data_IF_481529692141
#
_entry.id   IF_481529692141
#
_cell.length_a   1.000
_cell.length_b   1.000
_cell.length_c   1.000
_cell.angle_alpha   90.00
_cell.angle_beta   90.00
_cell.angle_gamma   90.00
#
_symmetry.space_group_name_H-M   'P 1'
#
loop_
_entity.id
_entity.type
_entity.pdbx_description
1 polymer ?
#
# COMPACT_ATOMS: atom_id res chain seq x y z
N UNK A 1 9.06 8.19 54.48
CA UNK A 1 8.72 7.16 54.10
C UNK A 1 10.19 7.52 53.02
N UNK A 2 11.08 6.37 53.23
CA UNK A 2 12.07 6.65 51.93
C UNK A 2 11.42 6.41 50.72
N UNK A 3 11.95 7.13 49.61
CA UNK A 3 11.65 6.75 47.84
C UNK A 3 11.39 5.29 47.52
N UNK A 4 10.54 5.03 46.74
CA UNK A 4 10.74 3.88 45.60
C UNK A 4 12.25 3.59 45.47
N UNK A 5 13.18 2.81 45.33
CA UNK A 5 13.78 2.68 45.37
C UNK A 5 13.95 1.78 44.11
N UNK A 6 13.79 1.97 42.53
CA UNK A 6 13.38 1.18 41.23
C UNK A 6 14.44 0.22 41.29
N UNK A 7 14.55 -0.63 40.69
CA UNK A 7 15.75 -2.03 40.32
C UNK A 7 16.39 -1.57 39.34
N UNK A 8 17.60 -1.32 39.14
CA UNK A 8 18.28 -1.07 38.50
C UNK A 8 18.08 -1.44 36.96
N UNK A 9 17.93 -0.39 35.89
CA UNK A 9 16.92 -1.52 34.20
C UNK A 9 18.86 -2.19 33.78
N UNK A 10 18.64 -3.28 33.26
CA UNK A 10 19.39 -3.92 33.07
C UNK A 10 19.20 -4.19 31.17
N UNK A 11 20.15 -2.99 30.77
CA UNK A 11 20.30 -3.20 29.17
C UNK A 11 20.73 -4.43 28.87
N UNK A 12 20.41 -5.79 28.24
CA UNK A 12 21.48 -6.54 27.72
C UNK A 12 22.53 -6.36 26.23
N UNK A 13 23.29 -6.39 26.70
CA UNK A 13 24.49 -6.74 25.89
C UNK A 13 24.13 -7.31 24.45
N UNK A 14 23.99 -6.43 23.36
CA UNK A 14 23.56 -6.99 21.93
C UNK A 14 25.16 -8.12 21.81
N UNK A 15 24.92 -9.28 21.08
CA UNK A 15 25.44 -10.47 20.27
C UNK A 15 25.44 -10.85 19.52
N UNK A 16 26.45 -11.32 18.67
CA UNK A 16 26.59 -11.51 17.30
C UNK A 16 27.41 -12.84 17.28
N UNK A 17 27.07 -14.15 16.12
CA UNK A 17 28.07 -14.82 15.88
C UNK A 17 28.60 -14.95 14.61
N UNK A 18 28.61 -14.43 13.75
CA UNK A 18 28.78 -14.57 12.50
C UNK A 18 27.90 -15.01 11.27
N UNK A 19 28.36 -15.69 10.57
CA UNK A 19 27.56 -16.26 8.51
C UNK A 19 26.46 -17.43 9.59
N UNK A 20 25.70 -17.10 9.63
CA UNK A 20 24.57 -17.93 10.18
C UNK A 20 24.01 -17.86 11.35
N UNK A 21 23.77 -16.63 11.91
CA UNK A 21 22.89 -16.02 13.17
C UNK A 21 21.75 -15.56 12.42
N UNK A 22 20.79 -15.84 13.61
CA UNK A 22 19.34 -15.46 13.05
C UNK A 22 19.30 -13.63 12.78
N UNK A 23 20.15 -13.28 13.70
CA UNK A 23 20.51 -11.48 13.66
C UNK A 23 21.11 -11.20 12.56
N UNK A 24 20.35 -10.56 11.69
CA UNK A 24 21.04 -9.91 10.59
C UNK A 24 22.42 -8.93 11.17
N UNK A 25 23.52 -9.02 10.07
CA UNK A 25 24.77 -8.17 10.47
C UNK A 25 24.19 -6.38 10.64
N UNK A 26 23.46 -5.97 9.89
CA UNK A 26 22.54 -4.69 9.71
C UNK A 26 21.85 -4.49 11.27
N UNK A 27 20.72 -5.70 11.79
CA UNK A 27 20.79 -5.30 12.82
C UNK A 27 21.41 -5.43 13.92
N UNK A 28 22.14 -6.28 14.61
CA UNK A 28 23.16 -6.23 15.34
C UNK A 28 23.58 -4.49 15.36
N UNK A 29 24.37 -3.99 14.44
CA UNK A 29 24.98 -2.72 13.87
C UNK A 29 23.88 -1.76 14.57
N UNK A 30 22.64 -1.82 14.54
CA UNK A 30 21.89 -0.70 14.72
C UNK A 30 21.44 -1.00 16.37
N UNK A 31 21.31 -2.65 16.63
CA UNK A 31 21.06 -2.79 18.35
C UNK A 31 22.67 -2.51 19.16
N UNK A 32 23.43 -2.48 18.24
CA UNK A 32 25.15 -1.57 19.20
C UNK A 32 24.50 -0.66 19.06
N UNK A 33 24.34 0.30 18.32
CA UNK A 33 24.39 1.93 18.31
C UNK A 33 23.14 2.49 20.09
N UNK A 34 22.09 1.23 19.48
CA UNK A 34 20.77 1.54 20.47
C UNK A 34 21.42 1.44 21.80
N UNK A 35 21.84 0.06 22.36
CA UNK A 35 22.65 0.21 23.68
C UNK A 35 23.84 0.81 23.68
N UNK A 36 24.38 1.59 22.61
CA UNK A 36 25.25 3.03 23.24
C UNK A 36 25.12 3.82 23.70
N UNK A 37 23.97 4.43 22.45
CA UNK A 37 22.88 5.22 23.21
C UNK A 37 22.49 5.61 24.58
N UNK A 38 21.39 4.13 24.95
CA UNK A 38 20.76 4.24 26.09
C UNK A 38 21.86 4.11 27.20
N UNK A 39 23.13 3.44 26.82
CA UNK A 39 24.43 3.13 28.24
C UNK A 39 25.31 4.64 28.20
N UNK A 40 24.83 6.17 27.44
CA UNK A 40 25.79 7.08 27.36
C UNK A 40 27.37 6.84 26.89
N UNK A 41 27.39 5.55 26.07
CA UNK A 41 29.06 5.08 25.75
C UNK A 41 29.25 6.03 24.74
N UNK A 42 30.95 6.31 24.71
CA UNK A 42 31.72 6.81 24.07
C UNK A 42 31.93 5.79 23.12
N UNK A 43 32.22 6.32 21.55
CA UNK A 43 32.83 5.19 20.61
C UNK A 43 33.54 3.96 21.29
N UNK A 44 34.96 5.07 21.65
CA UNK A 44 36.15 4.57 22.42
C UNK A 44 35.58 2.88 23.59
N UNK A 45 34.56 3.08 24.11
CA UNK A 45 34.69 2.56 24.92
C UNK A 45 33.53 1.06 24.32
N UNK A 46 32.91 1.60 22.95
CA UNK A 46 32.01 0.79 22.50
C UNK A 46 33.20 -0.58 21.91
N UNK A 47 34.39 0.39 20.85
CA UNK A 47 34.99 -0.83 20.82
C UNK A 47 35.84 -1.22 21.45
N UNK A 48 36.80 -0.67 22.67
CA UNK A 48 37.58 -1.66 23.53
C UNK A 48 36.92 -2.56 24.81
N UNK A 49 35.52 -2.20 25.11
CA UNK A 49 34.75 -3.16 26.13
C UNK A 49 34.06 -3.52 25.73
N UNK A 50 33.02 -3.43 24.97
CA UNK A 50 31.67 -4.05 24.35
C UNK A 50 31.98 -4.75 22.91
N UNK A 51 32.83 -4.59 22.26
CA UNK A 51 32.94 -4.90 21.18
C UNK A 51 33.36 -6.39 21.67
N UNK A 52 34.49 -6.43 22.13
CA UNK A 52 35.47 -8.03 22.48
C UNK A 52 33.98 -9.02 23.04
N UNK A 53 33.08 -8.48 23.52
CA UNK A 53 32.48 -9.05 24.58
C UNK A 53 31.06 -9.56 23.42
N UNK A 54 30.59 -8.63 22.73
CA UNK A 54 29.50 -8.51 22.01
C UNK A 54 29.61 -9.50 20.90
N UNK A 55 30.83 -10.00 20.18
CA UNK A 55 30.78 -10.71 19.09
C UNK A 55 31.43 -12.44 19.59
N UNK A 56 30.86 -12.72 18.99
CA UNK A 56 31.21 -14.65 19.51
C UNK A 56 31.21 -15.26 18.32
N UNK A 57 31.68 -16.32 18.95
CA UNK A 57 32.10 -17.75 17.94
C UNK A 57 32.86 -17.26 16.54
N UNK A 58 32.30 -17.19 15.12
CA UNK A 58 33.20 -16.69 14.21
C UNK A 58 32.99 -15.27 13.96
N UNK A 59 32.52 -14.47 14.38
CA UNK A 59 32.51 -12.96 14.61
C UNK A 59 33.80 -12.54 15.48
N UNK A 60 33.64 -13.33 16.69
CA UNK A 60 34.71 -13.53 17.59
C UNK A 60 36.15 -13.33 16.96
N UNK A 61 36.14 -14.56 16.30
CA UNK A 61 37.59 -14.67 15.16
C UNK A 61 37.91 -13.82 14.55
N UNK A 62 36.69 -13.30 13.65
CA UNK A 62 37.25 -11.99 12.93
C UNK A 62 37.35 -10.68 13.35
N UNK A 63 37.27 -10.47 14.62
CA UNK A 63 37.62 -9.29 15.89
C UNK A 63 39.05 -9.55 15.41
N UNK A 64 39.14 -10.74 16.56
CA UNK A 64 40.98 -11.00 16.72
C UNK A 64 41.99 -10.66 15.66
N UNK A 65 41.19 -10.86 14.08
CA UNK A 65 42.51 -11.15 13.31
C UNK A 65 42.19 -9.23 12.66
N UNK A 66 41.07 -8.47 12.54
CA UNK A 66 41.25 -7.21 12.40
C UNK A 66 41.08 -5.81 12.63
N UNK A 67 40.55 -6.38 14.20
CA UNK A 67 40.28 -5.58 15.43
C UNK A 67 41.39 -4.67 15.61
N UNK A 68 42.85 -5.09 15.31
CA UNK A 68 44.17 -3.71 15.53
C UNK A 68 43.98 -2.66 14.34
N UNK A 69 42.88 -3.02 13.53
CA UNK A 69 42.78 -1.97 12.53
C UNK A 69 41.19 -0.98 12.58
N UNK A 70 40.99 -1.49 13.63
CA UNK A 70 39.42 -0.28 13.87
C UNK A 70 39.90 0.70 14.66
N UNK A 71 40.24 2.13 14.53
CA UNK A 71 40.53 2.61 15.51
C UNK A 71 38.64 3.90 15.24
N UNK A 72 38.16 3.47 14.96
CA UNK A 72 36.72 4.24 15.19
C UNK A 72 35.81 3.51 14.23
N UNK A 73 34.48 4.52 14.79
CA UNK A 73 33.28 3.18 15.04
C UNK A 73 32.58 2.65 13.38
N UNK A 74 33.04 3.95 12.41
CA UNK A 74 32.63 4.18 10.81
C UNK A 74 33.26 3.42 10.56
N UNK A 75 34.59 2.66 11.07
CA UNK A 75 35.65 2.13 9.73
C UNK A 75 35.26 0.82 10.51
N UNK A 76 34.89 0.06 11.98
CA UNK A 76 34.61 -0.95 12.04
C UNK A 76 33.05 -1.11 11.61
N UNK A 77 31.98 -0.18 10.75
CA UNK A 77 30.49 -0.44 10.57
C UNK A 77 31.29 -1.15 8.83
N UNK A 78 31.90 -0.31 8.89
CA UNK A 78 32.42 -0.69 7.08
C UNK A 78 32.85 -2.37 6.78
N UNK A 79 34.08 -2.30 7.66
CA UNK A 79 34.51 -3.87 7.78
C UNK A 79 33.60 -4.67 8.13
N UNK A 80 33.20 -4.66 9.12
CA UNK A 80 31.90 -5.73 9.56
C UNK A 80 31.08 -5.86 8.40
N UNK A 81 30.11 -4.25 7.45
CA UNK A 81 29.37 -4.85 6.45
C UNK A 81 30.00 -5.81 5.29
N UNK A 82 31.52 -5.08 5.18
CA UNK A 82 32.35 -5.80 4.11
C UNK A 82 31.84 -7.23 4.21
N UNK A 83 32.79 -7.99 5.61
CA UNK A 83 32.65 -9.18 5.98
C UNK A 83 31.33 -9.82 5.88
N UNK A 84 30.15 -9.33 6.89
CA UNK A 84 29.33 -10.08 7.32
C UNK A 84 28.22 -9.89 6.39
N UNK A 85 28.25 -9.07 5.43
CA UNK A 85 26.59 -8.80 4.42
C UNK A 85 27.42 -9.60 2.71
N UNK A 86 26.70 -9.99 1.91
CA UNK A 86 26.84 -10.50 0.33
C UNK A 86 27.64 -9.14 -0.60
N UNK A 87 28.84 -9.49 -0.71
CA UNK A 87 29.32 -8.34 -2.18
C UNK A 87 28.09 -7.55 -2.53
N UNK A 88 26.64 -7.99 -2.84
CA UNK A 88 25.87 -7.34 -3.37
C UNK A 88 24.14 -6.75 -2.94
N UNK A 89 24.49 -6.62 -1.34
CA UNK A 89 23.91 -6.63 -0.88
C UNK A 89 23.06 -5.16 -0.97
N UNK A 90 23.53 -4.38 -1.36
CA UNK A 90 23.04 -2.94 -1.72
C UNK A 90 22.33 -2.91 -2.81
N UNK A 91 22.67 -3.94 -3.84
CA UNK A 91 21.54 -4.53 -5.15
C UNK A 91 20.47 -5.07 -4.51
N UNK A 92 20.77 -6.28 -3.80
CA UNK A 92 19.66 -6.43 -3.49
C UNK A 92 18.31 -6.46 -2.58
N UNK A 93 18.61 -5.03 -2.10
CA UNK A 93 18.21 -4.12 -1.03
C UNK A 93 17.04 -3.27 -1.86
N UNK A 94 17.99 -2.72 -3.21
CA UNK A 94 17.12 -1.86 -4.30
C UNK A 94 16.43 -2.58 -5.02
N UNK A 95 16.69 -4.30 -5.55
CA UNK A 95 15.55 -5.01 -6.26
C UNK A 95 14.52 -5.27 -4.88
N UNK A 96 14.75 -5.62 -3.87
CA UNK A 96 13.71 -6.12 -2.53
C UNK A 96 12.64 -4.86 -2.86
N UNK A 97 13.28 -3.51 -2.49
CA UNK A 97 12.20 -2.32 -2.81
C UNK A 97 11.15 -2.25 -3.54
N UNK A 98 12.38 -2.20 -4.73
CA UNK A 98 11.19 -2.35 -5.97
C UNK A 98 10.38 -3.61 -6.37
N UNK A 99 10.65 -4.73 -6.01
CA UNK A 99 9.49 -5.69 -6.11
C UNK A 99 8.80 -5.49 -4.59
N UNK A 100 9.11 -4.78 -3.92
CA UNK A 100 7.91 -4.95 -2.73
C UNK A 100 6.33 -4.55 -3.28
N UNK A 101 5.31 -5.41 -2.75
CA UNK A 101 4.32 -5.05 -3.47
C UNK A 101 3.48 -5.49 -1.77
N UNK A 102 2.16 -4.68 -1.61
CA UNK A 102 1.70 -5.06 -0.41
C UNK A 102 0.76 -6.59 -0.76
N UNK A 103 0.98 -7.02 0.77
CA UNK A 103 0.06 -8.65 0.58
C UNK A 103 -1.15 -8.36 0.86
N UNK A 104 -2.12 -9.05 0.81
CA UNK A 104 -3.89 -9.06 0.45
C UNK A 104 -4.22 -8.86 1.81
N UNK A 105 -3.58 -9.59 2.59
CA UNK A 105 -3.69 -9.76 4.16
C UNK A 105 -2.82 -8.59 4.98
N UNK A 106 -2.25 -7.94 4.43
CA UNK A 106 -0.84 -7.28 5.05
C UNK A 106 -1.72 -5.61 5.30
N UNK A 107 -1.61 -5.23 6.66
CA UNK A 107 -2.78 -3.72 6.78
C UNK A 107 -2.03 -2.72 5.91
N UNK A 108 -2.38 -1.66 5.36
CA UNK A 108 -1.97 -0.40 4.97
C UNK A 108 -0.76 0.12 5.88
N UNK A 109 -1.21 0.05 7.10
CA UNK A 109 -0.25 0.57 8.00
C UNK A 109 1.23 -0.01 8.36
N UNK A 110 1.09 -1.53 8.54
CA UNK A 110 1.97 -2.46 8.41
C UNK A 110 3.18 -2.02 7.08
N UNK A 111 2.21 -2.29 6.27
CA UNK A 111 2.78 -2.36 4.64
C UNK A 111 3.50 -0.53 4.39
N UNK A 112 2.99 0.10 5.07
CA UNK A 112 3.87 1.73 4.97
C UNK A 112 4.75 1.83 6.29
N UNK A 113 4.67 1.46 7.19
CA UNK A 113 5.85 1.01 8.02
C UNK A 113 7.22 0.34 7.54
N UNK A 114 6.66 -0.69 6.74
CA UNK A 114 7.61 -1.75 6.47
C UNK A 114 8.41 -1.00 5.30
N UNK A 115 7.78 -0.33 4.44
CA UNK A 115 8.35 0.29 3.44
C UNK A 115 8.86 1.43 3.30
N UNK A 116 8.51 2.38 4.97
CA UNK A 116 9.73 3.16 5.64
C UNK A 116 11.14 2.34 5.78
N UNK A 117 11.15 1.55 6.71
CA UNK A 117 12.26 0.64 6.98
C UNK A 117 13.21 0.41 5.82
N UNK A 118 12.68 -0.08 4.64
CA UNK A 118 13.13 -0.82 3.34
C UNK A 118 14.06 0.71 2.69
N UNK A 119 13.09 1.93 2.58
CA UNK A 119 14.12 3.05 2.07
C UNK A 119 14.95 3.50 2.62
N UNK A 120 14.98 3.77 4.02
CA UNK A 120 16.04 3.86 5.00
C UNK A 120 17.45 2.74 4.65
N UNK A 121 16.99 1.45 4.24
CA UNK A 121 18.37 0.75 4.55
C UNK A 121 18.33 0.54 2.55
N UNK A 122 17.64 0.91 1.33
CA UNK A 122 17.79 0.66 0.23
C UNK A 122 18.19 2.36 -0.54
N UNK A 123 17.59 2.91 -0.01
CA UNK A 123 17.33 4.07 -0.36
C UNK A 123 16.95 5.63 0.07
N UNK A 124 17.89 5.82 1.57
CA UNK A 124 17.74 6.79 2.49
C UNK A 124 17.99 7.99 1.46
N UNK A 125 18.50 8.37 0.51
CA UNK A 125 18.63 9.96 0.00
C UNK A 125 16.90 9.88 -0.96
N UNK A 126 16.39 9.21 -1.25
CA UNK A 126 14.90 8.91 -1.54
C UNK A 126 14.22 10.47 -1.58
N UNK A 127 13.63 11.94 -2.10
CA UNK A 127 12.84 12.35 -1.64
C UNK A 127 11.44 11.73 -1.31
N UNK A 128 10.61 12.50 -0.28
CA UNK A 128 9.56 12.44 0.14
C UNK A 128 8.18 12.17 -0.71
N UNK A 129 8.00 12.93 -1.60
CA UNK A 129 7.39 12.68 -2.68
C UNK A 129 7.72 10.99 -3.61
N UNK A 130 8.54 11.05 -4.01
CA UNK A 130 9.12 9.63 -4.99
C UNK A 130 8.74 8.91 -4.06
N UNK A 131 9.07 8.65 -2.62
CA UNK A 131 8.73 7.52 -1.75
C UNK A 131 7.37 7.28 -1.03
N UNK A 132 6.69 8.39 -1.28
CA UNK A 132 4.90 8.40 -1.15
C UNK A 132 4.52 7.38 -2.38
N UNK A 133 4.84 8.51 -3.88
CA UNK A 133 4.35 7.45 -4.71
C UNK A 133 4.76 6.08 -5.23
N UNK A 134 5.82 5.75 -4.94
CA UNK A 134 6.20 4.51 -5.09
C UNK A 134 5.37 3.78 -3.91
N UNK A 135 5.23 3.96 -2.98
CA UNK A 135 4.14 3.18 -1.90
C UNK A 135 2.65 3.04 -1.83
N UNK A 136 2.32 4.46 -2.64
CA UNK A 136 0.97 4.79 -3.72
C UNK A 136 0.85 3.52 -4.83
N UNK A 137 1.58 2.92 -5.79
CA UNK A 137 1.86 2.29 -6.61
C UNK A 137 1.64 0.83 -6.39
N UNK A 138 2.68 0.86 -5.31
CA UNK A 138 2.52 -0.61 -4.38
C UNK A 138 1.70 -0.81 -3.51
N UNK A 139 1.02 -0.34 -3.21
CA UNK A 139 -0.17 -0.69 -2.19
C UNK A 139 -1.01 -1.77 -2.92
N UNK A 140 -1.85 -2.67 -2.31
CA UNK A 140 -2.98 -3.06 -2.56
C UNK A 140 -4.17 -2.68 -3.23
N UNK A 141 -4.97 -3.30 -4.30
CA UNK A 141 -5.52 -1.92 -4.78
C UNK A 141 -6.74 -1.54 -3.56
N UNK A 142 -7.72 -2.99 -2.74
CA UNK A 142 -8.26 -2.15 -1.83
C UNK A 142 -7.92 -1.14 -1.17
N UNK A 143 -6.93 -0.24 -0.98
CA UNK A 143 -6.34 0.47 -0.64
C UNK A 143 -5.88 1.78 -1.61
N UNK A 144 -4.78 1.55 -2.50
CA UNK A 144 -5.01 2.05 -3.45
C UNK A 144 -6.14 3.26 -4.08
N UNK A 145 -7.35 2.53 -4.01
CA UNK A 145 -8.62 3.67 -4.51
C UNK A 145 -8.41 4.99 -3.80
N UNK A 146 -8.41 4.71 -2.35
CA UNK A 146 -7.94 5.52 -1.53
C UNK A 146 -7.61 6.43 -0.99
N UNK A 147 -6.14 6.31 -1.84
CA UNK A 147 -4.49 6.42 -2.06
C UNK A 147 -4.49 7.49 -3.04
N UNK A 148 -5.45 7.23 -4.41
CA UNK A 148 -4.94 7.69 -5.93
C UNK A 148 -6.19 9.29 -5.59
N UNK A 149 -5.11 10.41 -5.66
CA UNK A 149 -5.53 11.68 -5.71
C UNK A 149 -5.48 12.61 -4.18
N UNK A 150 -5.30 11.62 -3.28
CA UNK A 150 -4.37 12.18 -2.25
C UNK A 150 -2.85 12.98 -1.85
N UNK A 151 -2.95 13.91 -1.45
CA UNK A 151 -1.32 14.94 -1.03
C UNK A 151 -0.82 14.37 0.40
N UNK A 152 0.52 13.85 0.48
CA UNK A 152 0.83 13.34 1.80
C UNK A 152 2.23 14.39 1.44
N UNK A 153 2.61 14.83 2.49
CA UNK A 153 4.12 15.22 2.87
C UNK A 153 5.26 14.45 3.22
N UNK A 154 4.93 13.49 3.61
CA UNK A 154 5.94 12.17 3.88
C UNK A 154 5.17 11.19 4.44
N UNK A 155 5.83 10.10 4.45
CA UNK A 155 5.55 8.58 4.68
C UNK A 155 4.64 8.49 6.24
N UNK A 156 5.19 9.20 7.05
CA UNK A 156 4.40 9.40 8.84
C UNK A 156 2.90 10.15 8.48
N UNK A 157 2.86 10.93 7.54
CA UNK A 157 1.28 11.41 7.32
C UNK A 157 0.77 10.46 6.54
N UNK A 158 1.26 9.37 5.51
CA UNK A 158 0.63 8.65 4.94
C UNK A 158 0.14 7.78 5.93
N UNK A 159 1.42 7.10 6.73
CA UNK A 159 0.78 6.25 8.07
C UNK A 159 -0.38 6.65 9.09
N UNK A 160 -0.61 7.90 9.23
CA UNK A 160 -1.59 8.52 9.72
C UNK A 160 -2.92 8.22 9.72
N UNK A 161 -2.88 8.51 8.31
CA UNK A 161 -4.20 8.52 6.90
C UNK A 161 -4.56 7.21 7.09
N UNK A 162 -3.47 5.90 6.97
CA UNK A 162 -3.40 4.72 6.75
C UNK A 162 -4.70 3.91 7.68
N UNK A 163 -4.36 4.39 8.78
CA UNK A 163 -5.60 3.88 9.83
C UNK A 163 -6.76 4.26 9.50
N UNK A 164 -7.41 5.03 9.56
CA UNK A 164 -8.37 5.82 9.22
C UNK A 164 -9.42 4.85 7.68
N UNK A 165 -8.52 4.63 6.60
CA UNK A 165 -8.43 4.57 5.25
C UNK A 165 -9.06 2.83 6.09
N UNK A 166 -8.48 2.12 6.92
CA UNK A 166 -8.32 0.82 7.29
C UNK A 166 -9.84 0.57 7.86
N UNK A 167 -10.20 1.45 9.55
CA UNK A 167 -11.32 1.59 9.91
C UNK A 167 -12.30 1.88 9.00
N UNK A 168 -12.26 2.99 7.84
CA UNK A 168 -13.10 2.73 6.43
C UNK A 168 -13.55 1.51 5.85
N UNK A 169 -12.39 0.64 5.38
CA UNK A 169 -12.46 -0.85 4.70
C UNK A 169 -13.29 -1.39 5.99
N UNK A 170 -12.98 -1.78 6.72
CA UNK A 170 -13.76 -2.79 7.98
C UNK A 170 -15.35 -2.02 8.43
N UNK A 171 -15.68 -0.93 8.56
CA UNK A 171 -16.89 -0.24 8.52
C UNK A 171 -17.76 -0.65 7.08
N UNK A 172 -16.97 -0.57 6.15
CA UNK A 172 -17.56 -0.84 4.74
C UNK A 172 -17.74 -2.36 4.54
N UNK A 173 -17.38 -3.32 5.16
CA UNK A 173 -17.49 -4.87 4.93
C UNK A 173 -18.26 -5.25 5.97
N UNK A 174 -18.44 -4.15 7.22
CA UNK A 174 -20.21 -4.82 8.21
C UNK A 174 -20.89 -4.38 7.38
N UNK A 175 -21.08 -3.29 7.04
CA UNK A 175 -21.81 -2.50 6.61
C UNK A 175 -23.81 -3.28 6.29
N UNK A 176 -24.72 -2.97 6.48
CA UNK A 176 -25.87 -3.48 6.30
C UNK A 176 -26.71 -2.44 5.54
N UNK A 177 -27.48 -2.79 4.46
CA UNK A 177 -28.48 -1.49 4.08
C UNK A 177 -29.45 -1.36 5.03
N UNK A 178 -29.87 -0.34 5.50
CA UNK A 178 -31.41 -0.23 5.80
C UNK A 178 -32.49 -1.43 5.27
N UNK A 179 -33.37 -1.55 6.58
CA UNK A 179 -34.26 -2.19 6.02
C UNK A 179 -35.26 -1.69 5.33
N UNK A 180 -35.92 -2.44 4.10
CA UNK A 180 -37.28 -1.88 3.68
C UNK A 180 -38.01 -1.40 4.07
N UNK A 181 -38.99 -0.51 3.83
CA UNK A 181 -40.16 0.08 4.31
C UNK A 181 -40.74 -0.51 5.15
N UNK A 182 -41.00 -1.47 4.04
CA UNK A 182 -42.36 -2.73 4.58
C UNK A 182 -41.61 -3.19 6.15
N UNK A 183 -40.71 -3.12 7.15
CA UNK A 183 -39.78 -3.44 8.01
C UNK A 183 -39.14 -2.70 8.92
N UNK A 184 -39.37 -1.42 8.40
CA UNK A 184 -38.99 -0.33 9.18
C UNK A 184 -40.08 -0.15 9.87
N UNK A 185 -39.22 0.24 11.59
CA UNK A 185 -40.59 0.93 12.57
C UNK A 185 -41.09 2.05 11.85
N UNK A 186 -40.46 3.14 11.00
CA UNK A 186 -40.57 3.72 10.51
C UNK A 186 -40.85 4.23 9.21
N UNK A 187 -41.90 3.19 8.52
CA UNK A 187 -41.67 3.56 7.20
C UNK A 187 -41.76 4.55 5.98
N UNK A 188 -42.28 5.81 6.44
CA UNK A 188 -42.14 6.70 5.85
C UNK A 188 -40.87 7.66 6.44
N UNK A 189 -39.85 7.34 7.18
CA UNK A 189 -38.49 7.75 7.37
C UNK A 189 -37.76 6.54 6.61
N UNK A 190 -38.04 5.46 5.97
CA UNK A 190 -37.20 4.44 5.34
C UNK A 190 -36.68 4.88 3.85
N UNK A 191 -35.61 4.10 3.25
CA UNK A 191 -35.40 4.23 1.66
C UNK A 191 -36.66 3.33 1.00
N UNK A 192 -37.32 4.37 0.20
CA UNK A 192 -38.17 3.59 -0.38
C UNK A 192 -37.24 3.30 -2.01
N UNK A 193 -36.20 3.05 -2.02
CA UNK A 193 -35.52 2.62 -2.84
C UNK A 193 -36.20 2.47 -4.37
N UNK A 194 -36.31 3.31 -5.26
CA UNK A 194 -36.58 3.41 -6.66
C UNK A 194 -38.27 3.38 -6.79
N UNK A 195 -39.02 3.25 -5.85
CA UNK A 195 -40.66 3.50 -5.50
C UNK A 195 -40.70 4.76 -6.48
N UNK A 196 -39.99 5.69 -6.09
CA UNK A 196 -40.43 7.23 -7.30
C UNK A 196 -40.21 7.20 -8.50
N UNK A 197 -39.68 6.12 -8.93
CA UNK A 197 -39.08 6.23 -10.62
C UNK A 197 -40.26 5.55 -11.32
N UNK A 198 -40.88 4.31 -10.21
CA UNK A 198 -42.15 3.81 -11.05
C UNK A 198 -43.61 4.38 -10.97
N UNK A 199 -43.95 5.56 -10.11
CA UNK A 199 -44.84 6.30 -10.19
C UNK A 199 -44.79 7.47 -11.24
N UNK A 200 -43.83 7.61 -11.36
CA UNK A 200 -43.52 8.91 -12.45
C UNK A 200 -43.56 8.11 -14.12
N UNK A 201 -43.47 6.79 -13.93
CA UNK A 201 -43.70 6.14 -15.49
C UNK A 201 -45.48 6.16 -15.89
N UNK A 202 -46.01 5.87 -14.72
CA UNK A 202 -47.28 6.12 -14.36
C UNK A 202 -48.31 7.45 -15.16
N UNK A 203 -47.91 8.03 -14.89
CA UNK A 203 -47.90 9.58 -14.20
C UNK A 203 -48.06 10.10 -16.17
N UNK A 204 -46.83 9.90 -16.23
CA UNK A 204 -45.79 10.38 -18.05
C UNK A 204 -47.04 9.33 -18.91
N UNK A 205 -47.87 8.26 -18.75
CA UNK A 205 -48.81 7.54 -19.33
C UNK A 205 -50.07 7.98 -19.88
N UNK A 206 -50.49 8.89 -18.68
CA UNK A 206 -51.27 9.25 -18.28
C UNK A 206 -51.61 11.02 -18.80
N UNK A 207 -50.35 11.34 -18.85
CA UNK A 207 -50.61 12.47 -20.04
C UNK A 207 -50.54 12.66 -21.28
N UNK A 208 -49.78 11.10 -22.04
CA UNK A 208 -50.00 10.70 -23.15
C UNK A 208 -50.93 10.70 -23.87
N UNK A 209 -51.87 9.84 -23.17
CA UNK A 209 -53.38 9.81 -23.60
C UNK A 209 -54.30 10.59 -23.67
N UNK A 210 -54.05 11.84 -23.16
CA UNK A 210 -54.99 13.20 -23.31
C UNK A 210 -54.54 14.46 -24.65
N UNK A 211 -53.27 13.57 -25.35
CA UNK A 211 -52.51 14.10 -26.88
C UNK A 211 -53.13 13.69 -27.57
N UNK A 212 -53.12 12.65 -27.76
CA UNK A 212 -53.52 11.29 -28.85
C UNK A 212 -55.45 12.49 -29.63
N UNK A 213 -55.68 12.67 -28.62
CA UNK A 213 -57.61 13.18 -29.15
C UNK A 213 -57.38 14.36 -29.43
N UNK A 214 -56.84 15.07 -29.57
CA UNK A 214 -56.51 16.54 -30.57
C UNK A 214 -55.63 16.65 -31.18
N UNK A 215 -55.33 15.63 -31.98
CA UNK A 215 -54.24 15.74 -33.07
C UNK A 215 -54.86 15.14 -34.62
N UNK A 216 -56.04 14.56 -34.30
CA UNK A 216 -57.04 14.18 -35.52
C UNK A 216 -57.96 15.35 -36.71
N UNK A 217 -58.11 16.17 -35.94
CA UNK A 217 -58.83 17.68 -36.60
C UNK A 217 -57.94 18.62 -37.37
N UNK A 218 -56.75 18.37 -37.04
CA UNK A 218 -55.67 19.75 -38.14
C UNK A 218 -55.35 19.59 -39.01
N UNK A 219 -54.89 17.84 -39.64
CA UNK A 219 -54.53 17.87 -40.65
C UNK A 219 -55.71 16.98 -42.05
N UNK A 220 -56.34 17.55 -42.30
CA UNK A 220 -57.19 18.29 -44.31
C UNK A 220 -56.66 19.38 -43.86
N UNK A 221 -56.04 19.43 -44.41
CA UNK A 221 -55.80 21.04 -45.80
C UNK A 221 -54.07 21.45 -45.86
N UNK A 222 -54.15 20.72 -46.93
CA UNK A 222 -52.55 21.36 -47.65
C UNK A 222 -52.10 20.01 -48.45
N UNK A 223 -52.58 19.52 -49.42
CA UNK A 223 -52.01 18.67 -50.25
C UNK A 223 -51.34 19.90 -51.41
N UNK A 224 -50.57 19.15 -52.44
CA UNK A 224 -49.92 19.61 -53.50
C UNK A 224 -48.63 20.13 -53.85
N UNK A 225 -47.76 19.64 -54.65
CA UNK A 225 -46.91 20.43 -55.20
C UNK A 225 -45.25 19.56 -54.57
N UNK A 226 -45.08 18.81 -55.14
CA UNK A 226 -43.35 18.32 -55.74
C UNK A 226 -43.53 18.90 -56.79
N UNK A 227 -42.26 19.26 -57.54
CA UNK A 227 -41.46 18.27 -57.95
C UNK A 227 -39.85 18.92 -58.46
N UNK A 228 -38.71 17.96 -58.10
CA UNK A 228 -37.80 17.86 -59.03
C UNK A 228 -36.32 18.17 -58.59
N UNK A 229 -35.37 17.38 -58.93
CA UNK A 229 -33.58 17.14 -59.05
C UNK A 229 -32.55 18.23 -58.08
N UNK A 230 -31.25 17.58 -58.25
CA UNK A 230 -30.94 16.31 -58.49
C UNK A 230 -28.81 16.50 -58.27
N UNK A 231 -28.32 15.56 -58.21
CA UNK A 231 -26.72 15.21 -58.18
C UNK A 231 -25.98 14.82 -57.21
N UNK A 232 -25.60 13.79 -57.09
CA UNK A 232 -24.16 13.41 -56.82
C UNK A 232 -23.60 13.73 -55.81
N UNK A 233 -22.12 13.20 -55.24
CA UNK A 233 -21.74 11.74 -55.16
C UNK A 233 -20.87 11.68 -54.14
N UNK A 234 -20.70 10.28 -53.69
CA UNK A 234 -19.54 9.74 -53.48
C UNK A 234 -18.40 10.42 -52.40
N UNK A 235 -18.15 9.79 -50.97
CA UNK A 235 -17.09 8.18 -50.86
C UNK A 235 -16.87 7.93 -49.61
N UNK A 236 -16.69 7.04 -49.29
CA UNK A 236 -16.19 5.88 -48.50
C UNK A 236 -15.49 6.76 -47.08
N UNK A 237 -15.32 5.78 -46.44
CA UNK A 237 -15.48 4.26 -46.02
C UNK A 237 -15.74 4.14 -44.14
N UNK A 238 -16.16 2.82 -43.41
CA UNK A 238 -15.56 1.87 -43.31
C UNK A 238 -14.43 2.35 -41.73
N UNK A 239 -14.99 1.73 -40.99
CA UNK A 239 -15.38 0.60 -40.03
C UNK A 239 -15.18 0.41 -38.62
N UNK A 240 -16.47 -0.29 -37.94
CA UNK A 240 -16.00 -0.95 -36.87
C UNK A 240 -15.07 -0.67 -35.91
N UNK A 241 -15.00 -1.17 -34.71
CA UNK A 241 -16.71 -1.58 -33.65
C UNK A 241 -16.03 -1.73 -32.21
N UNK A 242 -16.90 -2.04 -31.57
CA UNK A 242 -17.34 -2.40 -30.24
C UNK A 242 -16.76 -3.52 -29.39
N UNK A 243 -16.39 -3.84 -28.49
CA UNK A 243 -15.79 -4.68 -27.57
C UNK A 243 -14.62 -4.57 -26.78
N UNK A 244 -14.97 -4.75 -25.22
CA UNK A 244 -15.34 -5.36 -24.23
C UNK A 244 -14.62 -5.78 -22.67
N UNK A 245 -16.00 -4.88 -21.91
CA UNK A 245 -15.37 -5.19 -20.94
C UNK A 245 -15.41 -6.88 -20.12
N UNK A 246 -14.51 -7.42 -19.79
CA UNK A 246 -14.43 -8.49 -18.88
C UNK A 246 -13.07 -8.87 -18.77
N UNK A 247 -12.83 -9.03 -17.22
CA UNK A 247 -12.07 -10.43 -16.56
C UNK A 247 -10.28 -10.04 -16.26
N UNK A 248 -10.69 -9.65 -14.60
CA UNK A 248 -9.32 -9.52 -13.87
C UNK A 248 -9.51 -10.06 -12.69
N UNK A 249 -10.22 -11.16 -12.27
CA UNK A 249 -10.24 -11.97 -11.09
C UNK A 249 -9.83 -13.28 -11.47
N UNK A 250 -8.90 -13.62 -11.62
CA UNK A 250 -8.05 -15.28 -11.31
C UNK A 250 -6.63 -15.10 -11.59
N UNK A 251 -5.68 -14.67 -11.13
CA UNK A 251 -3.96 -14.97 -11.08
C UNK A 251 -2.80 -14.73 -10.29
N UNK A 252 -3.80 -14.80 -8.97
CA UNK A 252 -3.11 -14.71 -7.37
C UNK A 252 -3.19 -16.46 -6.62
N UNK A 253 -3.50 -17.50 -6.75
CA UNK A 253 -3.45 -18.86 -6.61
C UNK A 253 -2.93 -19.33 -7.62
N UNK A 254 -1.60 -19.61 -8.29
CA UNK A 254 -0.87 -21.08 -8.80
C UNK A 254 0.52 -20.26 -9.03
N UNK A 255 1.07 -20.25 -7.82
CA UNK A 255 3.19 -20.92 -7.94
C UNK A 255 3.65 -20.82 -6.69
N UNK A 256 3.14 -22.09 -5.61
CA UNK A 256 4.16 -22.29 -4.73
C UNK A 256 3.94 -24.31 -4.47
N UNK A 257 3.59 -24.71 -5.71
CA UNK A 257 3.93 -26.41 -4.84
C UNK A 257 4.82 -27.04 -6.41
N UNK A 258 6.20 -27.81 -5.46
CA UNK A 258 6.68 -28.66 -6.24
C UNK A 258 8.23 -27.28 -6.46
N UNK A 259 8.96 -27.94 -4.88
CA UNK A 259 10.32 -28.66 -5.44
C UNK A 259 10.82 -29.52 -3.53
N UNK A 260 10.31 -30.54 -3.51
CA UNK A 260 10.41 -31.14 -2.43
C UNK A 260 10.62 -32.59 -3.11
N UNK A 261 12.16 -33.33 -3.33
CA UNK A 261 12.18 -34.14 -3.95
C UNK A 261 14.15 -34.65 -4.67
N UNK A 262 14.55 -35.44 -3.46
CA UNK A 262 16.09 -35.51 -4.24
C UNK A 262 17.27 -34.56 -3.27
#
# INVERSE_FOLDING_TARGET
>A
APPPTWPPVRIPIPTYRGYGDRVSATDFLEDLKKYQQAMGMSDHEILERILPISLVDQAARWLRLTGSQLSSIEQLRKAFRQEFLPADYERRMRRKLEQRAQHPDESLLEFVRAMQALFELAEPSAHNAERIERVIRQSHLTFAVYLRGSHFRDLNELASEARWIQEDNLAARVYRPPPPASAALEPRCAWNGDAASRNRRHEAAHYADCQVETRTKSQIARSTCTPMNGGQQRLRRSSTGEIGTQSYQRHWRKRRQSVQTH
#
